data_IF_957675479535
#
_entry.id   IF_957675479535
#
_cell.length_a   1.000
_cell.length_b   1.000
_cell.length_c   1.000
_cell.angle_alpha   90.00
_cell.angle_beta   90.00
_cell.angle_gamma   90.00
#
_symmetry.space_group_name_H-M   'P 1'
#
loop_
_entity.id
_entity.type
_entity.pdbx_description
1 polymer ?
#
# COMPACT_ATOMS: atom_id res chain seq x y z
N UNK A 1 14.25 -32.10 9.54
CA UNK A 1 13.60 -31.76 8.10
C UNK A 1 14.72 -30.51 7.64
N UNK A 2 15.21 -31.24 6.57
CA UNK A 2 15.56 -30.01 5.47
C UNK A 2 15.28 -28.47 5.30
N UNK A 3 15.26 -27.58 6.23
CA UNK A 3 14.58 -26.04 6.35
C UNK A 3 14.84 -25.74 4.48
N UNK A 4 16.00 -26.09 4.35
CA UNK A 4 16.42 -25.24 2.71
C UNK A 4 15.29 -25.16 2.07
N UNK A 5 14.31 -27.31 1.53
CA UNK A 5 13.13 -27.10 1.51
C UNK A 5 11.95 -26.51 1.34
N UNK A 6 11.57 -25.86 2.15
CA UNK A 6 10.57 -25.62 2.82
C UNK A 6 10.76 -24.14 2.30
N UNK A 7 11.59 -23.68 1.68
CA UNK A 7 11.28 -21.89 1.49
C UNK A 7 11.76 -22.17 -0.02
N UNK A 8 12.03 -23.09 -0.56
CA UNK A 8 11.96 -23.11 -2.15
C UNK A 8 10.41 -24.01 -2.75
N UNK A 9 9.84 -24.44 -1.80
CA UNK A 9 8.58 -25.12 -1.98
C UNK A 9 7.67 -23.99 -1.87
N UNK A 10 8.01 -22.91 -0.94
CA UNK A 10 7.10 -21.83 -1.16
C UNK A 10 7.24 -21.22 -2.50
N UNK A 11 8.13 -20.64 -2.56
CA UNK A 11 8.63 -19.81 -3.69
C UNK A 11 7.74 -20.89 -4.74
N UNK A 12 8.26 -21.35 -5.02
CA UNK A 12 7.52 -22.05 -6.24
C UNK A 12 5.88 -22.04 -6.62
N UNK A 13 5.39 -22.40 -5.02
CA UNK A 13 4.18 -22.36 -4.93
C UNK A 13 3.52 -21.16 -5.23
N UNK A 14 4.13 -19.92 -4.72
CA UNK A 14 3.73 -18.58 -4.72
C UNK A 14 4.27 -18.63 -6.09
N UNK A 15 5.19 -18.75 -7.04
CA UNK A 15 5.15 -18.52 -8.08
C UNK A 15 4.00 -18.94 -9.52
N UNK A 16 3.67 -19.95 -9.02
CA UNK A 16 2.92 -20.78 -9.71
C UNK A 16 1.47 -20.20 -9.11
N UNK A 17 1.43 -19.57 -7.85
CA UNK A 17 -0.44 -18.94 -7.59
C UNK A 17 -0.03 -17.85 -8.22
N UNK A 18 0.94 -17.00 -8.52
CA UNK A 18 0.93 -15.49 -9.15
C UNK A 18 0.78 -15.70 -10.90
N UNK A 19 1.44 -16.88 -11.29
CA UNK A 19 0.73 -17.06 -12.84
C UNK A 19 -0.58 -17.27 -12.67
N UNK A 20 -1.04 -18.42 -12.31
CA UNK A 20 -2.57 -18.98 -12.10
C UNK A 20 -3.26 -17.21 -11.78
N UNK A 21 -3.04 -16.78 -10.89
CA UNK A 21 -3.85 -15.35 -10.30
C UNK A 21 -3.84 -14.34 -11.54
N UNK A 22 -3.00 -14.02 -12.01
CA UNK A 22 -2.85 -13.43 -13.77
C UNK A 22 -3.64 -13.27 -14.50
N UNK A 23 -4.14 -14.74 -14.61
CA UNK A 23 -4.61 -15.31 -15.87
C UNK A 23 -6.51 -14.89 -15.31
N UNK A 24 -6.79 -15.86 -14.12
CA UNK A 24 -7.93 -16.47 -13.49
C UNK A 24 -8.42 -14.81 -12.86
N UNK A 25 -7.57 -13.58 -12.64
CA UNK A 25 -7.96 -12.43 -12.60
C UNK A 25 -7.62 -11.49 -13.35
N UNK A 26 -7.14 -11.31 -14.54
CA UNK A 26 -7.38 -10.24 -15.44
C UNK A 26 -7.43 -9.00 -15.54
N UNK A 27 -9.20 -8.77 -14.86
CA UNK A 27 -9.42 -7.71 -14.66
C UNK A 27 -9.29 -6.80 -14.12
N UNK A 28 -8.75 -7.74 -12.35
CA UNK A 28 -8.63 -6.92 -11.24
C UNK A 28 -6.59 -6.76 -11.87
N UNK A 29 -5.78 -7.60 -12.36
CA UNK A 29 -4.54 -6.84 -12.47
C UNK A 29 -4.42 -5.76 -13.72
N UNK A 30 -5.84 -6.18 -14.69
CA UNK A 30 -5.43 -4.73 -15.28
C UNK A 30 -6.27 -3.64 -14.38
N UNK A 31 -6.85 -3.70 -13.95
CA UNK A 31 -7.43 -2.34 -12.96
C UNK A 31 -5.82 -1.71 -12.45
N UNK A 32 -5.35 -2.57 -11.62
CA UNK A 32 -4.21 -2.09 -10.78
C UNK A 32 -3.03 -1.77 -11.79
N UNK A 33 -3.24 -1.87 -13.18
CA UNK A 33 -1.86 -1.70 -13.91
C UNK A 33 -2.14 -0.13 -14.78
N UNK A 34 -3.64 0.52 -14.82
CA UNK A 34 -4.09 1.55 -14.87
C UNK A 34 -3.71 2.15 -13.71
N UNK A 35 -3.76 1.92 -12.61
CA UNK A 35 -3.69 2.37 -10.99
C UNK A 35 -2.23 3.01 -11.31
N UNK A 36 -1.46 1.98 -11.58
CA UNK A 36 0.23 1.61 -11.43
C UNK A 36 0.60 3.38 -12.44
N UNK A 37 -0.39 2.74 -13.66
CA UNK A 37 -0.12 4.31 -15.02
C UNK A 37 -0.21 5.43 -14.07
N UNK A 38 -1.00 5.61 -14.08
CA UNK A 38 -1.64 7.30 -12.78
C UNK A 38 -0.39 6.96 -11.56
N UNK A 39 0.05 6.59 -10.98
CA UNK A 39 0.98 6.42 -10.00
C UNK A 39 2.46 6.61 -10.33
N UNK A 40 2.51 6.34 -12.16
CA UNK A 40 3.73 6.75 -12.74
C UNK A 40 3.90 8.09 -13.14
N UNK A 41 2.93 8.68 -13.51
CA UNK A 41 2.61 10.14 -14.17
C UNK A 41 2.67 11.23 -12.93
N UNK A 42 2.21 10.41 -12.04
CA UNK A 42 1.98 11.37 -10.67
C UNK A 42 3.52 11.00 -9.97
N UNK A 43 4.46 10.59 -9.50
CA UNK A 43 5.63 10.11 -8.94
C UNK A 43 6.70 10.69 -9.56
N UNK A 44 6.16 10.72 -10.78
CA UNK A 44 7.42 11.48 -11.79
C UNK A 44 7.04 12.88 -12.60
N UNK A 45 6.35 13.45 -11.66
CA UNK A 45 5.52 14.83 -11.84
C UNK A 45 6.99 15.54 -10.81
N UNK A 46 7.84 16.43 -11.48
CA UNK A 46 9.03 17.61 -11.37
C UNK A 46 10.35 16.39 -10.54
N UNK A 47 11.49 16.75 -11.00
CA UNK A 47 12.72 16.39 -10.35
C UNK A 47 13.28 17.50 -9.28
N UNK A 48 12.84 18.62 -9.70
CA UNK A 48 13.16 20.11 -8.32
C UNK A 48 13.52 19.81 -6.91
N UNK A 49 13.14 18.88 -6.38
CA UNK A 49 13.38 18.40 -4.91
C UNK A 49 14.22 16.79 -4.89
N UNK A 50 14.89 16.37 -4.92
CA UNK A 50 15.36 14.73 -5.70
C UNK A 50 14.88 14.10 -4.69
N UNK A 51 14.99 14.24 -3.33
CA UNK A 51 14.84 13.07 -2.00
C UNK A 51 13.31 13.45 -2.29
N UNK A 52 12.37 14.32 -2.29
CA UNK A 52 11.05 13.95 -2.43
C UNK A 52 10.34 12.76 -3.58
N UNK A 53 11.15 13.46 -5.02
CA UNK A 53 11.13 12.71 -6.35
C UNK A 53 11.89 10.86 -5.83
N UNK A 54 12.62 11.19 -5.44
CA UNK A 54 12.98 9.46 -4.98
C UNK A 54 12.17 8.97 -3.33
N UNK A 55 11.67 9.19 -2.97
CA UNK A 55 10.45 8.96 -2.03
C UNK A 55 8.93 8.74 -2.70
N UNK A 56 8.85 9.33 -3.47
CA UNK A 56 7.73 8.77 -5.03
C UNK A 56 7.80 7.77 -5.44
N UNK A 57 9.20 7.58 -6.04
CA UNK A 57 9.24 6.59 -6.75
C UNK A 57 9.68 5.11 -5.83
N UNK A 58 9.86 5.35 -4.70
CA UNK A 58 10.16 4.36 -3.48
C UNK A 58 8.20 3.98 -3.15
N UNK A 59 7.59 5.13 -3.17
CA UNK A 59 6.56 4.44 -2.74
C UNK A 59 5.52 3.93 -3.82
N UNK A 60 6.10 4.01 -4.98
CA UNK A 60 5.47 3.03 -6.02
C UNK A 60 5.83 1.99 -5.87
N UNK A 61 7.36 1.54 -5.98
CA UNK A 61 7.89 0.72 -5.30
C UNK A 61 7.38 -0.31 -4.61
N UNK A 62 6.87 -0.06 -3.75
CA UNK A 62 6.01 -0.17 -2.42
C UNK A 62 4.65 -0.55 -3.25
N UNK A 63 4.45 0.11 -3.68
CA UNK A 63 2.87 -0.47 -4.06
C UNK A 63 2.79 -1.58 -5.46
N UNK A 64 3.62 -1.93 -5.96
CA UNK A 64 4.12 -2.72 -6.82
C UNK A 64 4.01 -3.92 -6.13
N UNK A 65 5.38 -4.11 -5.05
CA UNK A 65 5.66 -5.08 -4.10
C UNK A 65 3.95 -5.52 -3.56
N UNK A 66 3.45 -4.89 -3.09
CA UNK A 66 2.22 -5.56 -2.39
C UNK A 66 1.25 -5.96 -3.59
N UNK A 67 1.37 -5.39 -5.00
CA UNK A 67 0.63 -6.28 -5.61
C UNK A 67 1.36 -7.20 -6.13
N UNK A 68 2.30 -7.83 -5.67
CA UNK A 68 3.02 -9.29 -6.28
C UNK A 68 2.55 -10.02 -4.69
N UNK A 69 2.88 -9.56 -3.66
CA UNK A 69 2.26 -9.90 -2.18
C UNK A 69 0.67 -10.59 -2.42
N UNK A 70 0.03 -9.45 -3.46
CA UNK A 70 -1.53 -9.80 -3.48
C UNK A 70 -2.03 -11.08 -4.29
N UNK A 71 -0.96 -11.29 -5.15
CA UNK A 71 -1.02 -12.55 -6.21
C UNK A 71 -0.27 -13.58 -6.20
N UNK A 72 0.05 -13.87 -4.56
CA UNK A 72 -0.07 -14.87 -4.08
C UNK A 72 -1.20 -15.19 -3.06
N UNK A 73 -1.86 -14.19 -2.66
CA UNK A 73 -3.17 -14.54 -2.04
C UNK A 73 -2.53 -14.10 -0.68
N UNK A 74 -1.14 -13.49 -0.04
CA UNK A 74 -0.84 -13.42 1.36
C UNK A 74 -1.26 -12.08 1.80
N UNK A 75 -2.95 -12.09 2.12
CA UNK A 75 -3.56 -10.77 2.51
C UNK A 75 -2.94 -9.48 3.82
N UNK A 76 -2.21 -10.45 4.32
CA UNK A 76 -2.11 -9.49 6.05
C UNK A 76 -0.55 -8.65 5.58
N UNK A 77 0.00 -9.10 4.85
CA UNK A 77 1.45 -8.62 4.50
C UNK A 77 1.32 -7.58 3.37
N UNK A 78 0.19 -7.24 2.93
CA UNK A 78 -0.17 -6.09 2.02
C UNK A 78 -0.03 -5.28 2.41
N UNK A 79 -1.02 -4.91 3.98
CA UNK A 79 -1.10 -3.51 4.62
C UNK A 79 -0.28 -2.56 5.64
N UNK A 80 1.22 -3.80 5.90
CA UNK A 80 2.42 -3.11 6.49
C UNK A 80 2.83 -2.55 5.00
N UNK A 81 3.13 -3.11 3.84
CA UNK A 81 3.95 -2.65 2.85
C UNK A 81 3.22 -1.24 2.14
N UNK A 82 1.91 -1.22 2.01
CA UNK A 82 0.74 -0.01 1.98
C UNK A 82 0.73 1.22 2.69
N UNK A 83 1.31 0.68 4.13
CA UNK A 83 1.47 1.56 4.57
C UNK A 83 2.47 2.68 4.41
N UNK A 84 3.68 1.41 4.82
CA UNK A 84 4.81 2.34 4.14
C UNK A 84 5.01 3.22 2.57
N UNK A 85 4.63 2.55 1.87
CA UNK A 85 4.13 3.07 0.39
C UNK A 85 3.21 4.94 0.53
N UNK A 86 2.55 4.65 1.59
CA UNK A 86 2.00 5.74 1.97
C UNK A 86 2.61 6.85 2.83
N UNK A 87 3.76 6.44 4.05
CA UNK A 87 4.21 6.76 4.80
C UNK A 87 5.00 7.46 4.06
N UNK A 88 5.70 6.86 3.04
CA UNK A 88 6.69 7.37 1.91
C UNK A 88 6.35 8.69 1.10
N UNK A 89 5.17 8.61 0.36
CA UNK A 89 4.60 9.18 0.02
C UNK A 89 4.25 10.99 0.74
N UNK A 90 4.05 10.87 2.16
CA UNK A 90 3.89 11.85 3.59
C UNK A 90 5.33 12.54 3.44
N UNK A 91 6.04 11.60 3.54
CA UNK A 91 7.44 12.35 3.85
C UNK A 91 7.73 12.97 2.63
N UNK A 92 7.69 12.66 1.08
CA UNK A 92 7.81 13.67 0.07
C UNK A 92 7.32 14.65 0.40
N UNK A 93 5.86 14.81 0.63
CA UNK A 93 4.97 15.91 0.89
C UNK A 93 6.29 17.52 1.63
N UNK A 94 6.03 16.35 3.26
CA UNK A 94 6.90 17.39 4.10
C UNK A 94 8.08 17.67 3.41
N UNK A 95 9.14 17.20 3.10
CA UNK A 95 10.46 17.61 1.93
C UNK A 95 10.22 18.62 1.01
N UNK A 96 9.15 18.27 0.12
CA UNK A 96 8.41 19.32 -0.97
C UNK A 96 8.32 20.77 -0.42
N UNK A 97 7.55 21.05 0.72
CA UNK A 97 7.13 22.30 1.54
C UNK A 97 8.35 22.64 2.53
N UNK A 98 9.45 21.79 2.37
CA UNK A 98 10.64 22.34 2.96
C UNK A 98 12.08 21.53 2.56
N UNK A 99 12.48 22.13 1.45
CA UNK A 99 13.73 21.06 0.86
C UNK A 99 14.74 20.52 1.52
N UNK A 100 14.85 21.71 2.53
CA UNK A 100 16.10 21.43 3.34
C UNK A 100 15.64 20.58 4.63
N UNK A 101 14.87 19.66 4.38
CA UNK A 101 14.26 18.53 5.28
C UNK A 101 14.92 17.03 4.83
N UNK A 102 15.25 17.73 3.10
CA UNK A 102 15.59 16.25 2.46
C UNK A 102 17.45 15.96 3.67
N UNK A 103 17.58 16.45 3.41
CA UNK A 103 19.32 16.85 4.09
C UNK A 103 18.90 15.92 5.47
N UNK A 104 17.91 16.24 6.19
CA UNK A 104 17.15 15.65 7.36
C UNK A 104 17.06 13.97 7.40
N UNK A 105 16.28 14.34 6.42
CA UNK A 105 16.31 12.60 6.26
C UNK A 105 17.35 12.23 6.14
N UNK A 106 18.21 12.10 4.80
CA UNK A 106 19.42 11.65 4.71
C UNK A 106 20.64 11.54 5.51
N UNK A 107 20.50 12.40 6.68
CA UNK A 107 21.16 12.35 7.66
C UNK A 107 20.82 11.89 8.44
N UNK A 108 19.99 10.82 8.98
CA UNK A 108 19.14 10.34 9.79
C UNK A 108 19.77 9.38 10.68
N UNK A 109 20.62 8.61 10.36
CA UNK A 109 22.02 7.42 10.99
C UNK A 109 23.24 8.00 11.04
N UNK A 110 23.19 9.38 10.94
CA UNK A 110 24.53 10.40 11.24
C UNK A 110 24.97 10.08 12.78
N UNK A 111 24.03 10.22 13.78
CA UNK A 111 24.51 10.60 15.27
C UNK A 111 23.27 10.37 15.77
N UNK A 112 22.91 10.21 17.25
CA UNK A 112 21.56 10.07 18.15
C UNK A 112 20.70 11.67 17.73
N UNK A 113 21.11 12.39 17.45
CA UNK A 113 21.00 14.01 17.71
C UNK A 113 20.17 14.14 15.98
N UNK A 114 21.01 13.80 15.37
CA UNK A 114 20.00 13.57 13.85
C UNK A 114 19.08 12.43 13.85
N UNK A 115 18.90 11.02 14.45
CA UNK A 115 18.08 10.41 14.39
C UNK A 115 16.90 11.28 15.02
N UNK A 116 16.63 11.71 16.28
CA UNK A 116 15.78 12.61 17.20
C UNK A 116 15.27 13.89 16.38
N UNK A 117 16.10 14.29 15.51
CA UNK A 117 15.25 15.51 14.54
C UNK A 117 15.12 15.12 13.27
N UNK A 118 14.72 13.65 12.78
CA UNK A 118 14.20 13.00 11.91
C UNK A 118 13.02 12.82 12.51
N UNK A 119 13.00 12.02 13.33
CA UNK A 119 11.86 11.46 14.42
C UNK A 119 10.82 12.77 14.54
N UNK A 120 11.28 13.69 15.15
CA UNK A 120 10.62 15.12 15.51
C UNK A 120 9.68 15.69 13.82
N UNK A 121 10.66 15.79 13.11
CA UNK A 121 10.38 16.22 11.61
C UNK A 121 8.81 15.78 10.47
N UNK A 122 9.13 14.09 10.96
CA UNK A 122 8.61 12.97 10.08
C UNK A 122 7.80 12.46 10.92
N UNK A 123 7.77 12.24 12.19
CA UNK A 123 7.05 11.23 12.93
C UNK A 123 5.47 11.29 12.67
N UNK A 124 5.08 12.72 12.83
CA UNK A 124 3.68 13.00 12.42
C UNK A 124 3.92 13.65 10.53
N UNK A 125 4.10 12.96 9.71
CA UNK A 125 4.34 13.34 8.48
C UNK A 125 2.51 13.32 8.04
N UNK A 126 2.13 11.39 8.17
CA UNK A 126 1.17 11.33 7.55
C UNK A 126 0.13 12.24 8.59
N UNK A 127 -0.40 12.99 9.37
CA UNK A 127 -1.04 13.82 10.18
C UNK A 127 -0.81 15.12 9.64
N UNK A 128 0.53 15.69 8.89
CA UNK A 128 0.48 17.39 8.75
C UNK A 128 0.00 16.93 7.17
N UNK A 129 0.64 15.87 6.05
CA UNK A 129 -0.05 16.26 4.93
C UNK A 129 -1.27 15.46 4.93
N UNK A 130 -2.10 14.72 5.91
CA UNK A 130 -3.35 14.54 5.68
C UNK A 130 -4.16 16.18 5.64
N UNK A 131 -3.62 17.12 7.14
CA UNK A 131 -4.04 18.06 7.23
C UNK A 131 -4.12 18.79 6.12
N UNK A 132 -3.30 19.15 5.25
CA UNK A 132 -2.66 20.36 4.18
C UNK A 132 -3.81 19.09 3.20
N UNK A 133 -3.81 18.30 2.59
CA UNK A 133 -4.45 18.00 1.80
C UNK A 133 -6.11 18.17 1.71
N UNK A 134 -6.71 17.97 3.12
CA UNK A 134 -8.00 18.07 3.60
C UNK A 134 -8.22 19.72 3.38
N UNK A 135 -7.36 20.68 3.16
CA UNK A 135 -7.57 22.42 3.34
C UNK A 135 -7.92 22.24 1.81
N UNK A 136 -7.05 22.04 0.88
CA UNK A 136 -7.40 21.88 -0.08
C UNK A 136 -8.49 21.16 -0.90
N UNK A 137 -8.57 19.92 -0.81
CA UNK A 137 -10.13 19.14 -0.92
C UNK A 137 -11.34 18.87 0.20
N UNK A 138 -11.72 19.87 0.65
CA UNK A 138 -12.09 19.36 2.25
C UNK A 138 -13.41 18.16 2.00
N UNK A 139 -13.81 17.90 1.16
CA UNK A 139 -14.74 17.20 1.21
C UNK A 139 -13.85 15.86 1.36
N UNK A 140 -13.04 15.40 1.20
CA UNK A 140 -11.76 14.35 1.00
C UNK A 140 -11.38 14.37 2.37
N UNK A 141 -11.37 15.47 3.45
CA UNK A 141 -10.42 15.39 4.36
C UNK A 141 -10.14 14.24 5.50
N UNK A 142 -11.32 13.49 5.57
CA UNK A 142 -11.17 12.38 6.31
C UNK A 142 -10.36 11.24 5.88
N UNK A 143 -11.18 11.24 4.19
CA UNK A 143 -10.46 10.08 3.50
C UNK A 143 -9.17 8.63 3.77
N UNK A 144 -8.20 9.63 3.75
CA UNK A 144 -7.09 9.39 4.18
C UNK A 144 -7.00 9.16 5.19
N UNK A 145 -6.83 9.61 6.28
CA UNK A 145 -6.65 9.41 7.45
C UNK A 145 -7.59 8.14 8.05
N UNK A 146 -8.83 8.04 7.46
CA UNK A 146 -9.49 6.82 8.00
C UNK A 146 -9.07 5.49 7.59
N UNK A 147 -8.59 5.67 5.95
CA UNK A 147 -7.97 4.98 5.05
C UNK A 147 -6.58 4.24 5.89
N UNK A 148 -5.43 5.60 6.63
CA UNK A 148 -5.09 5.35 7.51
C UNK A 148 -4.59 4.17 8.39
N UNK A 149 -5.82 4.99 9.61
CA UNK A 149 -6.46 4.08 10.97
C UNK A 149 -6.66 2.58 10.25
N UNK A 150 -7.56 2.43 8.73
CA UNK A 150 -7.92 1.53 8.51
C UNK A 150 -6.48 -0.04 8.21
N UNK A 151 -5.87 0.57 7.53
CA UNK A 151 -4.51 -0.23 7.58
C UNK A 151 -4.11 -0.77 8.91
N UNK A 152 -4.14 -0.36 9.74
CA UNK A 152 -3.67 -0.86 10.89
C UNK A 152 -4.68 -1.88 11.72
N UNK A 153 -5.80 -1.60 11.60
CA UNK A 153 -6.77 -2.42 11.99
C UNK A 153 -6.87 -3.94 11.21
N UNK A 154 -6.35 -3.62 9.66
CA UNK A 154 -6.20 -4.61 9.07
C UNK A 154 -4.59 -5.20 9.13
N UNK A 155 -3.83 -5.24 9.70
CA UNK A 155 -2.78 -6.07 9.61
C UNK A 155 -1.30 -5.13 9.61
N UNK A 156 -1.48 -4.10 9.19
CA UNK A 156 0.14 -3.12 9.00
C UNK A 156 0.64 -2.84 10.32
N UNK A 157 -0.12 -3.17 11.86
CA UNK A 157 0.52 -3.91 12.85
C UNK A 157 0.18 -5.39 13.07
N UNK A 158 0.41 -6.21 13.36
CA UNK A 158 0.06 -7.50 13.77
C UNK A 158 -0.65 -7.43 14.86
N UNK A 159 -1.81 -7.78 14.25
CA UNK A 159 -3.14 -7.75 15.73
C UNK A 159 -3.85 -9.19 15.32
N UNK A 160 -4.78 -9.41 16.30
CA UNK A 160 -5.80 -10.17 16.21
C UNK A 160 -6.80 -10.97 15.00
N UNK A 161 -7.18 -9.27 14.58
CA UNK A 161 -8.29 -9.48 13.13
C UNK A 161 -7.37 -9.50 12.27
N UNK A 162 -6.28 -9.53 11.56
CA UNK A 162 -5.22 -9.61 10.63
C UNK A 162 -4.86 -11.20 10.64
N UNK A 163 -4.51 -11.83 11.63
CA UNK A 163 -3.63 -12.94 11.59
C UNK A 163 -4.53 -14.19 11.64
N UNK A 164 -5.24 -13.47 12.92
CA UNK A 164 -6.35 -15.24 12.77
C UNK A 164 -7.08 -15.89 11.76
N UNK A 165 -7.51 -15.17 10.78
CA UNK A 165 -8.95 -16.16 10.22
C UNK A 165 -7.73 -16.30 9.11
N UNK A 166 -6.74 -16.58 9.31
CA UNK A 166 -5.52 -16.82 8.27
C UNK A 166 -5.34 -18.67 9.02
N UNK A 167 -4.99 -18.36 10.19
CA UNK A 167 -4.66 -19.86 10.86
C UNK A 167 -5.98 -20.54 10.90
N UNK A 168 -5.12 -22.10 10.73
CA UNK A 168 -6.07 -23.22 10.98
C UNK A 168 -5.63 -24.30 11.69
N UNK A 169 -6.07 -24.53 12.45
CA UNK A 169 -5.96 -25.39 13.62
C UNK A 169 -6.34 -26.62 14.08
N UNK A 170 -5.67 -27.52 14.42
CA UNK A 170 -6.44 -29.11 14.40
C UNK A 170 -5.49 -29.54 15.89
N UNK A 171 -6.43 -29.96 16.51
CA UNK A 171 -6.43 -30.40 17.81
C UNK A 171 -6.24 -32.01 17.78
N UNK A 172 -4.65 -32.04 18.33
CA UNK A 172 -4.64 -33.55 18.51
C UNK A 172 -4.40 -34.11 20.07
N UNK A 173 -4.33 -35.53 20.11
CA UNK A 173 -4.24 -36.06 21.58
C UNK A 173 -3.24 -35.32 21.88
N UNK A 174 -2.30 -34.37 22.04
CA UNK A 174 -1.34 -34.16 22.50
C UNK A 174 -0.97 -32.42 22.62
N UNK A 175 -1.03 -32.40 21.19
CA UNK A 175 -0.93 -30.97 21.00
C UNK A 175 -1.93 -30.27 19.93
N UNK A 176 -1.54 -28.84 19.97
CA UNK A 176 -2.37 -27.86 18.59
C UNK A 176 -1.25 -27.81 17.28
N UNK A 177 -1.98 -28.55 15.80
CA UNK A 177 -1.41 -28.11 14.96
C UNK A 177 -1.60 -26.85 14.61
N UNK A 178 -0.79 -25.64 14.16
CA UNK A 178 -1.30 -24.97 13.70
C UNK A 178 -0.74 -24.42 12.74
N UNK A 179 -1.75 -23.97 11.33
CA UNK A 179 -0.98 -23.59 10.14
C UNK A 179 -1.52 -22.24 9.51
N UNK A 180 -0.43 -21.14 9.09
CA UNK A 180 -0.69 -20.39 8.16
C UNK A 180 -0.81 -20.11 7.02
N UNK A 181 -2.03 -19.77 6.27
CA UNK A 181 -1.77 -19.93 4.87
C UNK A 181 -1.09 -18.91 4.30
N UNK A 182 0.32 -18.99 3.74
CA UNK A 182 0.98 -18.34 2.77
C UNK A 182 0.80 -17.62 1.20
N UNK A 183 -0.20 -18.71 0.89
CA UNK A 183 -0.78 -18.83 0.07
C UNK A 183 -2.03 -19.44 -0.59
N UNK A 184 -2.63 -18.50 -0.93
CA UNK A 184 -4.13 -18.18 -0.79
C UNK A 184 -4.62 -17.78 -2.16
N UNK A 185 -4.94 -18.64 -3.68
CA UNK A 185 -5.29 -17.94 -4.46
C UNK A 185 -6.55 -17.35 -4.01
N UNK A 186 -7.67 -17.86 -3.20
CA UNK A 186 -8.89 -17.61 -2.82
C UNK A 186 -9.08 -15.82 -2.59
N UNK A 187 -8.01 -15.95 -2.22
CA UNK A 187 -8.10 -14.31 -1.47
C UNK A 187 -7.05 -13.34 -2.47
N UNK A 188 -6.85 -14.04 -3.86
CA UNK A 188 -6.09 -12.61 -4.52
C UNK A 188 -7.21 -11.33 -4.78
N UNK A 189 -8.21 -11.76 -5.51
CA UNK A 189 -8.64 -10.85 -6.03
C UNK A 189 -9.37 -9.28 -5.02
N UNK A 190 -9.29 -9.99 -3.95
CA UNK A 190 -10.10 -9.01 -2.44
C UNK A 190 -8.73 -8.29 -1.93
N UNK A 191 -7.52 -8.90 -2.62
CA UNK A 191 -6.49 -8.92 -2.07
C UNK A 191 -5.60 -7.39 -2.94
N UNK A 192 -5.79 -7.55 -4.25
CA UNK A 192 -5.36 -6.57 -5.40
C UNK A 192 -6.70 -5.91 -5.31
N UNK A 193 -7.69 -5.88 -5.11
CA UNK A 193 -9.00 -4.39 -4.73
C UNK A 193 -8.37 -4.02 -3.48
N UNK A 194 -7.92 -3.97 -1.89
CA UNK A 194 -7.28 -3.57 -1.05
C UNK A 194 -5.92 -2.84 -1.66
N UNK A 195 -5.00 -3.06 -2.40
CA UNK A 195 -3.61 -2.47 -3.03
C UNK A 195 -4.59 -1.24 -3.94
N UNK A 196 -5.65 -1.81 -4.77
CA UNK A 196 -6.12 -0.62 -5.73
C UNK A 196 -6.54 0.40 -4.67
N UNK A 197 -7.70 0.35 -4.07
CA UNK A 197 -8.43 1.28 -3.05
C UNK A 197 -7.21 2.09 -2.53
N UNK A 198 -6.25 1.33 -1.76
CA UNK A 198 -5.31 1.98 -1.37
C UNK A 198 -4.39 2.88 -1.73
N UNK A 199 -3.87 2.37 -2.69
CA UNK A 199 -2.70 3.20 -4.07
C UNK A 199 -3.36 4.17 -4.36
N UNK A 200 -4.71 3.86 -4.90
CA UNK A 200 -5.47 5.23 -5.11
C UNK A 200 -5.45 6.38 -4.32
N UNK A 201 -5.71 6.29 -3.60
CA UNK A 201 -5.77 7.36 -2.04
C UNK A 201 -4.46 8.13 -1.97
N UNK A 202 -3.33 7.10 -2.03
CA UNK A 202 -1.75 6.98 -1.62
C UNK A 202 -1.42 8.34 -3.21
N UNK A 203 -1.75 7.53 -4.49
CA UNK A 203 -1.45 8.27 -5.59
C UNK A 203 -1.58 10.17 -5.19
N UNK A 204 -2.83 10.76 -4.84
CA UNK A 204 -3.15 11.51 -4.75
C UNK A 204 -2.32 12.40 -3.79
N UNK A 205 -1.03 11.75 -2.82
CA UNK A 205 0.08 12.06 -2.04
C UNK A 205 1.00 12.29 -2.99
N UNK A 206 0.95 11.58 -4.27
CA UNK A 206 2.46 11.02 -4.90
C UNK A 206 2.28 12.64 -6.18
N UNK A 207 1.68 13.04 -6.06
CA UNK A 207 1.91 14.48 -7.03
C UNK A 207 2.51 15.93 -6.06
N UNK A 208 2.63 16.83 -6.54
CA UNK A 208 2.64 18.19 -5.67
C UNK A 208 1.00 18.68 -5.78
N UNK A 209 0.66 18.69 -4.67
CA UNK A 209 -0.59 19.08 -3.86
C UNK A 209 -0.99 20.68 -4.46
N UNK A 210 0.39 21.58 -4.44
CA UNK A 210 -0.23 22.79 -4.66
C UNK A 210 -0.27 23.28 -6.28
N UNK A 211 -0.22 22.01 -7.08
CA UNK A 211 -0.33 22.35 -8.39
C UNK A 211 -0.74 21.38 -9.36
N UNK A 212 -1.55 20.93 -8.75
CA UNK A 212 -2.48 19.54 -9.09
C UNK A 212 -3.69 20.44 -10.30
N UNK A 213 -3.86 19.98 -11.33
CA UNK A 213 -4.75 20.07 -12.45
C UNK A 213 -6.25 19.91 -12.43
N UNK A 214 -6.75 20.05 -13.15
CA UNK A 214 -8.16 19.63 -13.54
C UNK A 214 -8.06 18.20 -14.26
N UNK A 215 -7.12 17.97 -14.64
CA UNK A 215 -6.97 16.45 -15.92
C UNK A 215 -6.32 15.59 -14.77
N UNK A 216 -5.28 15.74 -13.34
CA UNK A 216 -5.14 14.90 -12.84
C UNK A 216 -6.59 14.60 -11.97
N UNK A 217 -7.29 15.06 -11.73
CA UNK A 217 -8.89 15.36 -11.13
C UNK A 217 -9.83 14.15 -11.94
N UNK A 218 -10.10 14.54 -13.42
CA UNK A 218 -11.07 14.15 -13.98
C UNK A 218 -10.05 12.49 -14.20
N UNK A 219 -8.86 11.81 -14.16
CA UNK A 219 -8.24 10.75 -14.34
C UNK A 219 -8.61 10.61 -12.60
N UNK A 220 -8.35 10.51 -11.80
CA UNK A 220 -8.43 10.11 -10.15
C UNK A 220 -10.07 10.02 -10.12
N UNK A 221 -10.99 10.84 -11.05
CA UNK A 221 -12.07 10.60 -10.46
C UNK A 221 -12.62 9.41 -11.31
N UNK A 222 -11.79 8.91 -12.43
CA UNK A 222 -12.47 7.96 -13.50
C UNK A 222 -11.90 6.22 -12.73
N UNK A 223 -10.79 6.33 -12.04
CA UNK A 223 -10.45 5.16 -11.51
C UNK A 223 -11.27 5.82 -9.90
N UNK A 224 -11.79 6.16 -9.23
CA UNK A 224 -12.52 6.04 -8.48
C UNK A 224 -13.70 5.18 -8.58
N UNK A 225 -14.20 5.85 -9.89
CA UNK A 225 -16.00 5.02 -10.46
C UNK A 225 -15.51 3.61 -11.00
N UNK A 226 -14.31 3.45 -11.55
CA UNK A 226 -13.66 2.13 -11.59
C UNK A 226 -13.61 1.18 -10.20
N UNK A 227 -12.79 2.33 -9.09
CA UNK A 227 -12.70 1.32 -7.85
C UNK A 227 -14.28 1.22 -7.62
N UNK A 228 -15.66 1.63 -7.30
CA UNK A 228 -16.63 1.65 -7.19
C UNK A 228 -17.48 0.88 -7.34
N UNK A 229 -17.51 0.48 -9.28
CA UNK A 229 -18.18 -0.52 -9.74
C UNK A 229 -17.21 -1.80 -8.98
N UNK A 230 -15.80 -1.97 -9.20
CA UNK A 230 -15.25 -3.21 -8.74
C UNK A 230 -15.94 -3.61 -7.32
N UNK A 231 -16.19 -2.76 -6.45
CA UNK A 231 -16.60 -2.58 -5.53
C UNK A 231 -17.74 -3.60 -5.33
N UNK A 232 -18.93 -3.23 -5.75
CA UNK A 232 -20.03 -3.87 -6.26
C UNK A 232 -19.74 -5.23 -6.75
N UNK A 233 -18.95 -5.27 -7.55
CA UNK A 233 -18.88 -6.70 -8.33
C UNK A 233 -18.54 -7.80 -7.21
N UNK A 234 -17.55 -7.59 -6.13
CA UNK A 234 -17.11 -7.68 -5.26
C UNK A 234 -18.21 -8.63 -4.08
N UNK A 235 -19.10 -7.42 -3.97
CA UNK A 235 -20.12 -7.61 -2.97
C UNK A 235 -21.15 -8.50 -3.65
N UNK A 236 -21.47 -7.95 -4.86
CA UNK A 236 -22.56 -8.69 -5.57
C UNK A 236 -22.18 -10.29 -5.62
N UNK A 237 -21.10 -10.69 -6.14
CA UNK A 237 -20.36 -12.15 -6.21
C UNK A 237 -20.52 -12.78 -4.93
N UNK A 238 -20.84 -12.06 -3.52
CA UNK A 238 -20.72 -12.85 -2.31
C UNK A 238 -22.61 -13.48 -1.94
N UNK A 239 -23.47 -12.30 -3.07
CA UNK A 239 -24.53 -12.95 -2.14
C UNK A 239 -25.69 -14.06 -3.69
N UNK A 240 -24.74 -14.76 -4.52
CA UNK A 240 -25.08 -16.18 -4.85
C UNK A 240 -24.28 -16.88 -4.71
#
# INVERSE_FOLDING_TARGET
MDTSRSLYQFLEAASDCAKGAIQSNASAVRRCAELDAFIEKSAAARLQVPTATLLRLSARGMFCASINTALIGYRAAIFPTLRACLEAACYAQVIEQKPELGDVWAKRHRDQDARKRCRAEFGDAVKKTCKRFGKLMPENAGLITDMYDSMIDDGAHPNVRSIIPSIKMEETNTHFEVGLGLVLPSRVETSLFCCFEIGLFTSWLMTDLDEIDENFWIEAANLNDMKNEWEKEILGGRAG
#
